data_IF_562651563648
#
_entry.id   IF_562651563648
#
_cell.length_a   1.000
_cell.length_b   1.000
_cell.length_c   1.000
_cell.angle_alpha   90.00
_cell.angle_beta   90.00
_cell.angle_gamma   90.00
#
_symmetry.space_group_name_H-M   'P 1'
#
loop_
_entity.id
_entity.type
_entity.pdbx_description
1 polymer ?
#
# COMPACT_ATOMS: atom_id res chain seq x y z
N UNK A 1 0.09 -11.44 18.77
CA UNK A 1 -0.05 -11.80 17.48
C UNK A 1 -1.46 -11.56 17.47
N UNK A 2 -1.50 -11.14 16.27
CA UNK A 2 -3.26 -10.15 16.35
C UNK A 2 -3.21 -10.41 14.71
N UNK A 3 -4.31 -11.05 14.20
CA UNK A 3 -5.07 -11.07 13.30
C UNK A 3 -6.26 -9.52 12.98
N UNK A 4 -6.25 -8.61 12.41
CA UNK A 4 -7.36 -7.55 12.20
C UNK A 4 -7.47 -6.88 10.81
N UNK A 5 -8.96 -6.80 10.88
CA UNK A 5 -9.73 -6.09 9.83
C UNK A 5 -9.32 -4.69 9.65
N UNK A 6 -9.16 -4.23 8.71
CA UNK A 6 -9.19 -3.16 8.31
C UNK A 6 -10.21 -2.49 7.17
N UNK A 7 -11.48 -2.32 7.91
CA UNK A 7 -12.58 -1.90 6.40
C UNK A 7 -12.10 -0.77 6.07
N UNK A 8 -12.64 -0.74 4.78
CA UNK A 8 -12.24 0.34 3.52
C UNK A 8 -13.45 0.96 3.82
N UNK A 9 -14.86 1.05 4.40
CA UNK A 9 -16.00 1.74 5.02
C UNK A 9 -15.26 2.44 5.98
N UNK A 10 -14.53 2.58 6.89
CA UNK A 10 -13.77 3.16 8.29
C UNK A 10 -12.98 3.93 7.51
N UNK A 11 -12.48 4.28 6.18
CA UNK A 11 -11.35 5.29 6.30
C UNK A 11 -12.32 6.35 5.12
N UNK A 12 -11.20 7.36 6.18
CA UNK A 12 -11.89 8.86 5.84
C UNK A 12 -11.16 9.55 4.97
N UNK A 13 -11.52 10.18 3.85
CA UNK A 13 -10.60 10.91 2.58
C UNK A 13 -10.16 11.86 3.34
N UNK A 14 -8.89 12.00 3.04
CA UNK A 14 -8.24 13.37 3.22
C UNK A 14 -7.70 14.25 2.07
N UNK A 15 -8.36 14.96 1.73
CA UNK A 15 -8.11 15.42 0.58
C UNK A 15 -6.64 16.60 0.70
N UNK A 16 -5.80 16.60 -0.64
CA UNK A 16 -4.67 16.87 -0.65
C UNK A 16 -4.70 18.83 -0.70
N UNK A 17 -3.86 19.43 -0.06
CA UNK A 17 -3.83 20.82 0.34
C UNK A 17 -3.64 21.30 -1.13
N UNK A 18 -3.03 20.43 -2.30
CA UNK A 18 -2.65 21.41 -3.75
C UNK A 18 -4.27 21.29 -4.65
N UNK A 19 -5.39 20.49 -3.85
CA UNK A 19 -6.29 19.85 -4.58
C UNK A 19 -6.11 18.93 -5.31
N UNK A 20 -5.10 18.36 -6.02
CA UNK A 20 -4.71 17.80 -7.13
C UNK A 20 -5.43 15.53 -6.64
N UNK A 21 -5.96 15.75 -5.56
CA UNK A 21 -6.47 14.21 -5.17
C UNK A 21 -6.64 13.93 -3.49
N UNK A 22 -7.13 12.78 -3.43
CA UNK A 22 -7.26 12.65 -2.05
C UNK A 22 -6.50 11.34 -1.53
N UNK A 23 -6.25 11.31 -0.15
CA UNK A 23 -5.39 9.75 0.39
C UNK A 23 -6.58 9.46 1.45
N UNK A 24 -6.60 7.86 1.42
CA UNK A 24 -7.48 7.35 2.29
C UNK A 24 -6.39 6.54 2.52
N UNK A 25 -6.10 7.04 4.30
CA UNK A 25 -5.21 6.17 5.38
C UNK A 25 -5.88 4.84 5.52
N UNK A 26 -5.04 3.82 5.12
CA UNK A 26 -5.13 2.14 5.75
C UNK A 26 -4.82 1.40 6.77
N UNK A 27 -3.53 2.31 7.11
CA UNK A 27 -3.01 1.79 8.28
C UNK A 27 -1.86 2.73 8.89
N UNK A 28 -1.21 3.48 9.46
CA UNK A 28 -0.10 3.38 10.27
C UNK A 28 0.48 3.58 11.67
N UNK A 29 1.47 3.21 12.04
CA UNK A 29 1.84 3.73 13.17
C UNK A 29 2.72 4.75 13.69
N UNK A 30 2.58 5.63 14.19
CA UNK A 30 1.25 5.51 14.93
C UNK A 30 0.07 6.31 14.47
N UNK A 31 -1.02 5.68 14.61
CA UNK A 31 -2.29 5.85 13.70
C UNK A 31 -2.17 7.20 13.83
N UNK A 32 -2.99 7.89 12.66
CA UNK A 32 -3.27 9.39 12.03
C UNK A 32 -2.11 10.21 12.78
N UNK A 33 -1.47 9.86 12.71
CA UNK A 33 -0.28 10.61 13.43
C UNK A 33 0.62 11.49 11.82
N UNK A 34 0.79 12.24 12.35
CA UNK A 34 1.95 13.19 10.97
C UNK A 34 3.12 13.10 11.15
N UNK A 35 3.72 12.44 11.88
CA UNK A 35 5.11 11.71 12.03
C UNK A 35 4.64 10.86 12.78
N UNK A 36 5.23 9.70 11.64
CA UNK A 36 4.51 8.46 11.67
C UNK A 36 6.21 7.64 11.38
N UNK A 37 6.22 6.13 11.85
CA UNK A 37 7.21 5.29 11.72
C UNK A 37 6.96 4.46 10.09
N UNK A 38 5.54 4.46 9.91
CA UNK A 38 5.66 3.84 8.57
C UNK A 38 4.16 4.04 8.32
N UNK A 39 3.51 4.52 7.09
CA UNK A 39 2.07 4.98 6.80
C UNK A 39 1.59 3.98 5.58
N UNK A 40 1.29 2.87 5.38
CA UNK A 40 0.19 2.45 3.84
C UNK A 40 -1.36 3.30 3.73
N UNK A 41 -1.42 3.93 2.26
CA UNK A 41 -2.48 4.82 2.51
C UNK A 41 -2.98 3.84 0.60
N UNK A 42 -4.32 4.30 0.31
CA UNK A 42 -4.51 4.32 -1.03
C UNK A 42 -4.41 5.86 -1.48
N UNK A 43 -3.96 6.60 -2.77
CA UNK A 43 -4.38 8.02 -3.29
C UNK A 43 -5.09 7.54 -4.68
N UNK A 44 -6.04 8.79 -5.03
CA UNK A 44 -6.54 8.81 -6.37
C UNK A 44 -6.14 10.15 -6.08
N UNK A 45 -5.14 9.99 -7.59
CA UNK A 45 -4.26 11.22 -7.96
C UNK A 45 -5.58 11.68 -9.53
N UNK A 46 -6.33 12.84 -9.08
CA UNK A 46 -7.06 13.39 -9.95
C UNK A 46 -6.24 14.40 -10.80
N UNK A 47 -5.46 15.43 -10.67
CA UNK A 47 -4.45 16.72 -11.25
C UNK A 47 -2.99 15.81 -10.80
N UNK A 48 -2.12 16.30 -11.97
CA UNK A 48 -1.26 16.04 -12.09
C UNK A 48 -0.01 17.20 -11.56
N UNK A 49 0.89 16.77 -10.62
CA UNK A 49 1.27 17.61 -10.28
C UNK A 49 2.99 17.01 -9.03
N UNK A 50 3.27 17.95 -8.59
CA UNK A 50 3.93 17.74 -7.60
C UNK A 50 3.62 16.84 -6.42
N UNK A 51 4.23 15.72 -5.62
CA UNK A 51 4.16 15.08 -4.76
C UNK A 51 4.99 16.20 -3.27
N UNK A 52 3.81 15.76 -2.46
CA UNK A 52 4.77 16.58 -0.99
C UNK A 52 5.74 15.75 -0.30
N UNK A 53 6.62 16.35 -0.56
CA UNK A 53 8.10 16.28 0.47
C UNK A 53 7.51 15.63 2.06
N UNK A 54 8.74 14.36 2.14
CA UNK A 54 8.69 13.90 3.52
C UNK A 54 10.22 13.47 4.18
N UNK A 55 10.26 14.22 4.54
CA UNK A 55 12.00 14.30 5.22
C UNK A 55 11.96 13.15 6.00
N UNK A 56 13.36 12.13 5.74
CA UNK A 56 13.41 11.12 6.21
C UNK A 56 13.04 9.59 5.75
N UNK A 57 11.77 9.92 4.95
CA UNK A 57 11.58 8.67 4.50
C UNK A 57 11.68 8.17 3.47
N UNK A 58 11.12 6.45 2.91
CA UNK A 58 11.33 6.02 1.91
C UNK A 58 9.63 6.15 1.72
N UNK A 59 9.57 5.92 0.13
CA UNK A 59 7.91 5.85 -0.24
C UNK A 59 8.49 4.38 -1.70
N UNK A 60 7.78 3.81 -1.33
CA UNK A 60 7.41 2.47 -2.07
C UNK A 60 5.81 2.73 -2.83
N UNK A 61 5.71 2.77 -3.90
CA UNK A 61 4.06 3.29 -4.89
C UNK A 61 3.71 2.72 -5.86
N UNK A 62 2.66 1.93 -5.68
CA UNK A 62 2.38 0.66 -6.79
C UNK A 62 1.11 1.46 -6.83
N UNK A 63 0.90 1.82 -8.75
CA UNK A 63 -0.27 1.66 -9.03
C UNK A 63 -1.49 0.76 -9.59
N UNK A 64 -2.18 1.26 -8.75
CA UNK A 64 -3.65 0.28 -8.80
C UNK A 64 -4.40 0.54 -10.24
N UNK A 65 -4.71 1.81 -10.37
CA UNK A 65 -5.51 2.01 -11.53
C UNK A 65 -5.05 3.04 -12.56
N UNK A 66 -5.06 3.27 -13.53
CA UNK A 66 -4.40 4.27 -15.21
C UNK A 66 -2.85 4.18 -14.98
N UNK A 67 -2.66 5.32 -15.21
CA UNK A 67 -1.31 5.31 -15.81
C UNK A 67 -0.71 6.58 -14.97
N UNK A 68 0.94 6.20 -14.47
CA UNK A 68 1.12 7.95 -14.21
C UNK A 68 3.12 7.68 -15.24
N UNK A 69 3.09 8.95 -15.13
CA UNK A 69 4.58 9.09 -15.72
C UNK A 69 5.61 9.78 -13.94
N UNK A 70 5.58 9.22 -13.25
CA UNK A 70 6.25 9.29 -12.26
C UNK A 70 8.43 9.84 -12.26
N UNK A 71 8.18 11.30 -12.35
CA UNK A 71 9.43 11.87 -12.02
C UNK A 71 9.56 12.10 -10.94
N UNK A 72 11.10 11.86 -10.84
CA UNK A 72 11.93 11.50 -9.61
C UNK A 72 12.83 12.79 -9.53
N UNK A 73 13.69 13.31 -9.26
CA UNK A 73 14.35 14.45 -8.90
C UNK A 73 15.94 13.64 -9.74
N UNK A 74 17.02 13.61 -10.36
CA UNK A 74 18.12 13.29 -10.63
C UNK A 74 17.66 11.52 -11.22
N UNK A 75 16.83 10.93 -11.40
CA UNK A 75 16.33 10.23 -12.21
C UNK A 75 15.43 10.37 -13.38
N UNK A 76 15.59 9.43 -15.14
CA UNK A 76 14.53 9.53 -15.89
C UNK A 76 13.32 9.14 -15.44
N UNK A 77 12.30 10.25 -16.27
CA UNK A 77 10.95 10.14 -15.58
C UNK A 77 10.46 8.20 -16.59
N UNK A 78 9.73 7.63 -15.88
CA UNK A 78 8.97 6.44 -16.24
C UNK A 78 7.79 6.27 -15.45
N UNK A 79 7.32 5.76 -16.67
CA UNK A 79 5.81 4.73 -16.56
C UNK A 79 5.66 4.29 -15.75
N UNK A 80 4.27 3.75 -14.90
CA UNK A 80 4.37 3.01 -14.34
C UNK A 80 2.17 2.85 -14.32
N UNK A 81 2.23 1.51 -14.32
CA UNK A 81 0.63 1.42 -14.42
C UNK A 81 0.38 0.06 -13.37
N UNK A 82 -0.89 -0.62 -13.86
CA UNK A 82 -1.20 -1.90 -12.65
C UNK A 82 -0.51 -2.86 -13.24
N UNK A 83 0.33 -3.52 -14.27
CA UNK A 83 0.92 -4.34 -14.57
C UNK A 83 2.65 -4.27 -14.44
N UNK A 84 2.86 -2.56 -13.67
CA UNK A 84 4.53 -2.63 -13.05
C UNK A 84 4.28 -3.46 -11.65
N UNK A 85 5.88 -3.20 -11.35
CA UNK A 85 5.80 -3.42 -10.10
C UNK A 85 6.32 -2.08 -9.10
N UNK A 86 6.36 -2.63 -7.94
CA UNK A 86 6.17 -0.79 -6.98
C UNK A 86 7.27 0.43 -7.36
N UNK A 87 7.30 1.06 -7.64
CA UNK A 87 8.56 2.02 -7.46
C UNK A 87 8.94 2.55 -5.88
N UNK A 88 10.40 2.62 -6.27
CA UNK A 88 10.92 2.98 -4.50
C UNK A 88 11.97 4.64 -5.13
N UNK A 89 11.10 5.12 -3.89
CA UNK A 89 12.08 6.60 -3.69
C UNK A 89 12.34 7.31 -2.92
N UNK A 90 13.31 7.65 -2.66
CA UNK A 90 13.07 8.68 -1.16
C UNK A 90 11.78 9.88 -1.43
N UNK A 91 11.23 10.11 0.21
CA UNK A 91 10.24 10.88 0.26
C UNK A 91 10.66 12.43 0.32
N UNK A 92 11.97 13.04 0.14
CA UNK A 92 12.50 13.85 0.80
C UNK A 92 13.22 14.88 -0.48
N UNK A 93 12.85 13.84 -1.64
CA UNK A 93 13.74 14.85 -2.98
C UNK A 93 12.27 15.02 -4.00
N UNK A 94 12.55 16.16 -4.49
CA UNK A 94 11.44 16.55 -5.50
C UNK A 94 11.10 15.47 -6.46
N UNK A 95 9.93 15.22 -6.34
CA UNK A 95 8.98 13.93 -7.40
C UNK A 95 7.24 14.43 -7.87
N UNK A 96 7.07 13.98 -8.86
CA UNK A 96 5.55 14.37 -9.68
C UNK A 96 5.02 13.27 -10.23
N UNK A 97 4.03 13.26 -10.46
CA UNK A 97 3.26 12.16 -11.60
C UNK A 97 2.78 13.23 -12.63
N UNK A 98 2.56 12.64 -13.90
CA UNK A 98 2.15 13.13 -14.67
C UNK A 98 0.94 12.14 -14.90
N UNK A 99 -0.38 12.61 -15.77
CA UNK A 99 -1.72 11.41 -16.30
C UNK A 99 -2.02 11.78 -17.24
N UNK A 100 -0.78 10.73 -18.15
CA UNK A 100 -1.34 10.65 -19.75
C UNK A 100 -2.67 10.11 -19.85
N UNK A 101 -3.08 9.07 -19.08
CA UNK A 101 -4.56 9.11 -19.55
C UNK A 101 -5.20 9.16 -18.66
N UNK A 102 -5.77 9.96 -17.87
CA UNK A 102 -6.39 11.08 -16.75
C UNK A 102 -6.10 9.68 -15.57
N UNK A 103 -6.86 10.58 -14.62
CA UNK A 103 -6.85 10.02 -13.06
C UNK A 103 -5.95 8.46 -12.86
N UNK A 104 -5.74 8.74 -11.89
CA UNK A 104 -4.81 7.20 -11.33
C UNK A 104 -5.02 6.99 -9.74
N UNK A 105 -5.29 5.35 -9.75
CA UNK A 105 -5.30 5.05 -8.30
C UNK A 105 -3.79 4.37 -7.77
N UNK A 106 -3.36 4.42 -6.29
CA UNK A 106 -2.27 4.25 -6.46
C UNK A 106 -1.62 4.00 -4.82
N UNK A 107 -1.29 2.23 -4.45
CA UNK A 107 -0.97 2.64 -2.83
C UNK A 107 0.29 3.08 -3.10
N UNK A 108 0.32 3.69 -1.94
CA UNK A 108 1.49 4.40 -0.99
C UNK A 108 2.04 4.09 0.21
N UNK A 109 3.06 3.31 -0.19
CA UNK A 109 3.39 2.69 1.38
C UNK A 109 4.73 3.63 2.17
N UNK A 110 4.80 4.53 3.03
CA UNK A 110 5.86 5.36 3.45
C UNK A 110 6.37 4.60 4.70
N UNK A 111 8.05 4.85 5.00
CA UNK A 111 8.64 4.25 6.11
C UNK A 111 9.79 5.54 6.06
N UNK A 112 10.12 5.35 7.86
CA UNK A 112 10.65 5.99 8.07
C UNK A 112 12.09 5.31 7.72
N UNK A 113 12.90 6.19 7.02
CA UNK A 113 14.11 5.86 6.66
C UNK A 113 14.97 5.45 8.46
N UNK A 114 15.93 4.43 7.48
CA UNK A 114 17.24 3.82 8.90
C UNK A 114 16.37 2.97 10.04
N UNK A 115 15.14 3.40 10.27
CA UNK A 115 14.46 2.18 11.41
C UNK A 115 12.87 1.48 10.80
N UNK A 116 12.56 1.96 9.51
CA UNK A 116 12.03 1.02 8.90
C UNK A 116 12.41 1.14 7.47
N UNK A 117 12.02 -0.45 6.63
CA UNK A 117 11.80 -1.07 5.75
C UNK A 117 10.52 -1.51 5.37
N UNK A 118 9.95 -1.14 4.14
CA UNK A 118 8.67 -1.51 3.33
C UNK A 118 8.73 -2.31 2.07
N UNK A 119 8.00 -3.24 1.69
CA UNK A 119 7.45 -3.55 0.17
C UNK A 119 6.57 -3.96 0.21
N UNK A 120 6.01 -3.36 -1.38
CA UNK A 120 4.29 -3.88 -1.80
C UNK A 120 4.91 -4.45 -3.19
N UNK A 121 3.58 -5.56 -3.44
CA UNK A 121 3.91 -6.29 -4.39
C UNK A 121 2.29 -6.73 -4.50
N UNK A 122 2.21 -6.69 -6.25
CA UNK A 122 0.48 -7.30 -6.29
C UNK A 122 1.13 -9.26 -6.36
N UNK A 123 -0.39 -9.81 -5.72
CA UNK A 123 -0.19 -11.45 -6.13
C UNK A 123 -1.45 -11.86 -6.33
N UNK A 124 -1.49 -12.71 -7.17
CA UNK A 124 -3.05 -13.09 -7.76
C UNK A 124 -3.27 -14.49 -6.68
N UNK A 125 -4.18 -14.61 -5.98
CA UNK A 125 -4.89 -15.51 -5.49
C UNK A 125 -5.60 -16.44 -6.20
N UNK A 126 -5.44 -18.08 -6.70
CA UNK A 126 -6.25 -18.89 -7.54
C UNK A 126 -5.98 -20.25 -6.84
N UNK A 127 -7.40 -20.03 -6.09
CA UNK A 127 -7.75 -21.35 -5.11
C UNK A 127 -7.27 -20.88 -3.94
N UNK A 128 -6.32 -21.23 -3.82
CA UNK A 128 -5.58 -20.83 -2.63
C UNK A 128 -3.56 -20.29 -2.38
N UNK A 129 -3.35 -18.93 -2.13
CA UNK A 129 -2.10 -18.82 -1.37
C UNK A 129 -1.70 -18.41 -0.23
N UNK A 130 -0.02 -18.73 -0.33
CA UNK A 130 0.34 -18.24 1.35
C UNK A 130 1.17 -17.32 1.10
N UNK A 131 1.38 -16.08 2.66
CA UNK A 131 1.84 -15.02 2.17
C UNK A 131 2.79 -15.46 3.51
N UNK A 132 3.85 -15.49 3.59
CA UNK A 132 4.72 -15.31 5.13
C UNK A 132 5.24 -14.43 5.47
N UNK A 133 4.54 -14.24 6.75
CA UNK A 133 4.76 -12.88 7.78
C UNK A 133 5.21 -12.30 8.58
N UNK A 134 5.91 -11.11 7.96
CA UNK A 134 7.00 -10.32 8.05
C UNK A 134 6.63 -9.73 9.96
N UNK A 135 7.52 -8.60 9.90
CA UNK A 135 7.02 -7.44 11.77
C UNK A 135 5.61 -7.33 11.74
N UNK A 136 5.43 -6.69 9.82
CA UNK A 136 3.70 -6.28 10.02
C UNK A 136 3.70 -6.78 8.55
N UNK A 137 2.55 -7.34 8.22
CA UNK A 137 2.29 -8.05 6.82
C UNK A 137 0.86 -6.91 6.92
N UNK A 138 0.64 -6.56 5.87
CA UNK A 138 -0.96 -6.67 5.17
C UNK A 138 -1.31 -6.77 4.16
N UNK A 139 -2.25 -7.13 3.83
CA UNK A 139 -2.99 -7.54 2.93
C UNK A 139 -4.08 -7.00 2.43
N UNK A 140 -4.57 -6.43 1.44
CA UNK A 140 -5.63 -5.67 0.81
C UNK A 140 -6.31 -6.43 -0.49
N UNK A 141 -7.54 -6.39 -0.37
CA UNK A 141 -8.64 -7.08 -1.27
C UNK A 141 -9.09 -5.90 -2.29
N UNK A 142 -8.66 -5.85 -3.24
CA UNK A 142 -9.64 -4.39 -3.74
C UNK A 142 -10.45 -4.91 -4.76
N UNK A 143 -10.85 -6.13 -5.20
CA UNK A 143 -12.06 -6.72 -5.35
C UNK A 143 -13.33 -7.38 -4.85
N UNK A 144 -12.57 -7.94 -2.85
CA UNK A 144 -13.24 -8.55 -2.26
C UNK A 144 -13.20 -9.78 -2.76
N UNK A 145 -13.62 -10.65 -1.55
CA UNK A 145 -13.97 -12.17 -1.86
C UNK A 145 -13.28 -13.27 -1.34
N UNK A 146 -12.21 -12.79 -0.66
CA UNK A 146 -11.32 -12.75 -0.19
C UNK A 146 -11.74 -13.69 1.45
N UNK A 147 -10.69 -14.26 1.95
CA UNK A 147 -10.84 -15.64 3.35
C UNK A 147 -8.99 -15.34 3.10
N UNK A 148 -8.76 -14.97 4.53
CA UNK A 148 -7.41 -15.11 5.07
C UNK A 148 -7.55 -16.18 6.57
N UNK A 149 -6.66 -17.04 6.69
CA UNK A 149 -6.32 -17.61 7.98
C UNK A 149 -5.22 -17.36 8.92
N UNK A 150 -5.20 -16.88 9.76
CA UNK A 150 -4.10 -17.29 10.53
C UNK A 150 -4.06 -17.91 11.42
N UNK A 151 -3.55 -19.82 11.63
CA UNK A 151 -3.93 -20.24 12.62
C UNK A 151 -5.03 -20.67 12.77
N UNK A 152 -5.58 -20.38 14.09
CA UNK A 152 -7.07 -20.81 14.25
C UNK A 152 -8.26 -19.80 13.85
N UNK A 153 -7.70 -18.06 13.85
CA UNK A 153 -8.26 -17.28 13.36
C UNK A 153 -8.47 -17.03 12.15
N UNK A 154 -9.74 -16.47 11.48
CA UNK A 154 -10.45 -16.43 10.06
C UNK A 154 -10.98 -14.49 9.91
N UNK A 155 -10.85 -14.12 9.05
CA UNK A 155 -11.59 -13.29 8.62
C UNK A 155 -12.07 -13.27 7.35
N UNK A 156 -12.93 -12.78 6.71
CA UNK A 156 -13.53 -12.35 5.35
C UNK A 156 -13.17 -10.96 4.82
N UNK A 157 -13.06 -10.89 3.83
CA UNK A 157 -12.78 -9.68 3.17
C UNK A 157 -13.82 -9.31 2.35
N UNK A 158 -14.42 -8.09 2.02
CA UNK A 158 -15.03 -7.53 1.17
C UNK A 158 -14.16 -6.70 0.38
N UNK A 159 -14.86 -6.06 -0.74
CA UNK A 159 -14.28 -5.29 -1.32
C UNK A 159 -13.64 -3.83 -0.96
N UNK A 160 -12.16 -3.63 -1.19
CA UNK A 160 -11.71 -2.99 -0.71
C UNK A 160 -10.87 -3.08 0.72
N UNK A 161 -11.43 -3.95 1.37
CA UNK A 161 -10.91 -4.07 2.57
C UNK A 161 -10.05 -4.32 2.64
N UNK A 162 -8.98 -4.70 3.98
CA UNK A 162 -7.40 -5.02 3.97
C UNK A 162 -7.28 -5.74 5.85
N UNK A 163 -6.38 -6.34 5.87
CA UNK A 163 -5.97 -6.96 7.24
C UNK A 163 -4.56 -6.44 7.29
N UNK A 164 -4.24 -6.43 8.89
CA UNK A 164 -3.10 -6.09 9.11
C UNK A 164 -2.50 -7.27 10.54
N UNK A 165 -1.24 -8.10 10.15
CA UNK A 165 -1.19 -9.48 10.95
C UNK A 165 0.73 -8.51 11.53
N UNK A 166 0.98 -9.05 12.90
CA UNK A 166 1.27 -7.85 13.65
C UNK A 166 2.08 -9.28 14.72
N UNK A 167 3.32 -9.17 14.80
CA UNK A 167 3.58 -9.91 15.88
C UNK A 167 3.98 -11.32 15.36
N UNK A 168 4.03 -11.88 14.15
CA UNK A 168 3.76 -13.17 13.66
C UNK A 168 4.65 -13.35 12.57
N UNK A 169 6.07 -13.19 12.96
CA UNK A 169 7.12 -13.37 11.82
C UNK A 169 7.20 -14.73 11.64
N UNK A 170 7.53 -15.29 10.05
CA UNK A 170 7.58 -16.35 9.76
C UNK A 170 6.30 -17.11 9.85
N UNK A 171 5.56 -16.62 10.69
CA UNK A 171 3.94 -17.74 10.51
C UNK A 171 3.25 -17.51 8.81
N UNK A 172 2.73 -18.37 8.64
CA UNK A 172 1.84 -18.93 7.39
C UNK A 172 0.74 -18.01 7.87
N UNK A 173 0.35 -17.09 6.70
CA UNK A 173 -0.97 -16.24 6.58
C UNK A 173 -1.75 -17.47 5.53
N UNK A 174 -2.81 -18.20 5.30
CA UNK A 174 -3.24 -18.53 4.19
C UNK A 174 -4.44 -17.50 4.01
N UNK A 175 -4.57 -17.25 2.38
CA UNK A 175 -5.05 -16.51 1.33
C UNK A 175 -6.07 -17.89 0.65
N UNK A 176 -7.71 -17.68 0.67
CA UNK A 176 -8.13 -18.59 -0.41
C UNK A 176 -9.70 -17.56 -0.87
N UNK A 177 -9.58 -17.60 -2.11
CA UNK A 177 -10.83 -17.05 -3.07
C UNK A 177 -11.16 -17.96 -3.79
N UNK A 178 -12.08 -17.65 -4.20
CA UNK A 178 -13.21 -18.63 -5.07
C UNK A 178 -13.36 -18.67 -6.39
N UNK A 179 -12.71 -17.51 -7.23
CA UNK A 179 -12.09 -17.29 -8.42
C UNK A 179 -10.81 -16.35 -8.21
N UNK A 180 -10.24 -16.30 -9.11
CA UNK A 180 -8.39 -15.59 -9.43
C UNK A 180 -8.92 -14.47 -8.89
N UNK A 181 -8.05 -13.57 -8.33
CA UNK A 181 -8.13 -12.74 -7.54
C UNK A 181 -6.85 -12.00 -7.08
N UNK A 182 -6.90 -10.46 -7.64
CA UNK A 182 -5.28 -9.52 -7.23
C UNK A 182 -5.82 -9.01 -5.85
N UNK A 183 -5.08 -9.56 -4.84
CA UNK A 183 -3.91 -8.68 -3.72
C UNK A 183 -2.97 -7.86 -3.87
N UNK A 184 -3.44 -6.69 -2.81
CA UNK A 184 -1.71 -6.11 -2.87
C UNK A 184 -1.24 -6.77 -1.34
N UNK A 185 0.39 -7.16 -1.52
CA UNK A 185 0.98 -7.36 -0.20
C UNK A 185 1.71 -6.04 0.18
N UNK A 186 1.57 -5.58 1.64
CA UNK A 186 2.79 -4.92 2.16
C UNK A 186 3.39 -5.31 3.44
N UNK A 187 4.69 -5.81 3.44
CA UNK A 187 5.15 -6.36 3.84
C UNK A 187 6.11 -4.49 4.73
N UNK A 188 6.05 -4.62 6.12
CA UNK A 188 6.94 -3.52 6.92
C UNK A 188 8.10 -4.27 8.22
N UNK A 189 9.14 -4.14 7.87
CA UNK A 189 10.17 -4.61 8.88
C UNK A 189 10.71 -3.35 9.60
N UNK A 190 11.85 -3.90 10.84
CA UNK A 190 12.40 -3.10 11.21
C UNK A 190 13.77 -3.02 10.31
N UNK A 191 14.43 -2.20 10.36
CA UNK A 191 15.91 -2.07 10.03
C UNK A 191 16.69 -2.88 10.27
N UNK A 192 17.81 -3.09 10.14
CA UNK A 192 18.65 -4.13 10.83
C UNK A 192 20.09 -3.20 11.08
#
# INVERSE_FOLDING_TARGET
MSLELLPAEARAPVPWRNGGGVTFEIAAAPAGAADFDWRLSLAIIEVEGPFSEFPGVDRTLLVAEGRIELGVADREPRFYDAADEAAQFPGDIPSAALLPDGPAAAFNLMTRRGAWTGTLERRVVEGAATVICQDITLVLAPSGGLNAQLRAERLALGAGDGLCVQRARGAMLRLTSAHPDEVVVAHVNRAR
#
